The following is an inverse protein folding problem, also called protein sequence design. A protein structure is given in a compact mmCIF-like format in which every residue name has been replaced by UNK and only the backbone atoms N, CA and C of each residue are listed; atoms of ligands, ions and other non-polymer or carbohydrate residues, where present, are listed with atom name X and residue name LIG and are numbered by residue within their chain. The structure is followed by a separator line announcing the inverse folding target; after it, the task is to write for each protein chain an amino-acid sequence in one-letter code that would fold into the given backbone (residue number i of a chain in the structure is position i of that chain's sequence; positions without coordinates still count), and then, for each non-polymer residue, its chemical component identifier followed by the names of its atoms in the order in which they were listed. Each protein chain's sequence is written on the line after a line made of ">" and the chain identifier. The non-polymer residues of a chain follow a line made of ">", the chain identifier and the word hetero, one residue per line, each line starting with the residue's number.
data_IF_115880371656
#
_entry.id   IF_115880371656
#
_cell.length_a   1.000
_cell.length_b   1.000
_cell.length_c   1.000
_cell.angle_alpha   90.00
_cell.angle_beta   90.00
_cell.angle_gamma   90.00
#
_symmetry.space_group_name_H-M   'P 1'
#
loop_
_entity.id
_entity.type
_entity.pdbx_description
1 polymer ?
#
# COMPACT_ATOMS: atom_id res chain seq x y z
N UNK A 1 -14.84 19.32 18.35
CA UNK A 1 -14.96 17.79 18.22
C UNK A 1 -14.11 17.39 17.50
N UNK A 2 -12.71 17.03 18.40
CA UNK A 2 -11.71 16.29 17.67
C UNK A 2 -11.63 14.53 17.43
N UNK A 3 -11.87 14.66 15.42
CA UNK A 3 -11.51 13.11 15.37
C UNK A 3 -10.57 12.62 15.97
N UNK A 4 -10.24 11.46 16.45
CA UNK A 4 -9.39 11.05 16.93
C UNK A 4 -8.95 10.09 15.53
N UNK A 5 -9.13 10.28 14.51
CA UNK A 5 -8.71 9.38 13.11
C UNK A 5 -7.96 10.12 12.62
N UNK A 6 -6.63 9.32 12.47
CA UNK A 6 -5.65 9.96 11.46
C UNK A 6 -5.81 10.36 10.23
N UNK A 7 -5.30 11.40 10.06
CA UNK A 7 -5.32 11.96 9.41
C UNK A 7 -4.75 11.66 7.90
N UNK A 8 -5.77 10.61 6.71
CA UNK A 8 -5.77 10.21 6.03
C UNK A 8 -4.76 10.87 4.61
N UNK A 9 -4.08 10.76 4.25
CA UNK A 9 -2.84 10.98 3.06
C UNK A 9 -3.06 10.48 1.53
N UNK A 10 -3.01 11.16 0.66
CA UNK A 10 -2.90 10.31 -0.38
C UNK A 10 -1.41 10.11 -0.89
N UNK A 11 -1.65 8.74 -1.98
CA UNK A 11 -0.63 8.33 -2.84
C UNK A 11 -0.57 7.58 -3.72
N UNK A 12 0.39 6.88 -4.42
CA UNK A 12 0.08 6.07 -5.34
C UNK A 12 0.91 4.68 -5.43
N UNK A 13 0.06 3.97 -5.20
CA UNK A 13 0.66 2.02 -5.07
C UNK A 13 1.18 1.84 -6.54
N UNK A 14 1.97 1.22 -6.55
CA UNK A 14 2.83 0.32 -8.37
C UNK A 14 2.22 -0.58 -7.99
N UNK A 15 2.09 -0.94 -9.19
CA UNK A 15 1.94 -2.70 -9.33
C UNK A 15 2.79 -2.98 -10.43
N UNK A 16 3.74 -3.87 -10.45
CA UNK A 16 4.34 -4.39 -11.54
C UNK A 16 3.14 -5.13 -12.79
N UNK A 17 3.55 -5.27 -14.15
CA UNK A 17 2.42 -5.87 -15.06
C UNK A 17 3.69 -7.17 -15.11
N UNK A 18 3.05 -8.12 -14.94
CA UNK A 18 3.44 -9.35 -15.34
C UNK A 18 3.25 -9.37 -17.20
N UNK A 19 2.49 -8.87 -17.67
CA UNK A 19 2.12 -8.99 -19.44
C UNK A 19 3.65 -8.23 -19.81
N UNK A 20 4.07 -7.15 -19.39
CA UNK A 20 4.68 -6.37 -20.33
C UNK A 20 5.81 -6.07 -18.67
N UNK A 21 6.69 -6.72 -19.13
CA UNK A 21 7.80 -6.50 -17.45
C UNK A 21 8.45 -4.47 -17.98
N UNK A 22 8.95 -4.07 -16.43
CA UNK A 22 8.91 -2.66 -16.84
C UNK A 22 8.02 -1.76 -16.64
N UNK A 23 6.40 -2.11 -16.66
CA UNK A 23 5.39 -1.19 -16.88
C UNK A 23 5.24 -1.67 -15.72
N UNK A 24 4.68 -0.44 -14.85
CA UNK A 24 3.65 -0.48 -13.77
C UNK A 24 2.38 0.72 -13.98
N UNK A 25 1.39 -0.28 -12.97
CA UNK A 25 0.21 0.14 -12.95
C UNK A 25 -0.13 1.11 -11.98
N UNK A 26 -0.07 2.38 -11.97
CA UNK A 26 -0.47 3.10 -10.88
C UNK A 26 -1.66 3.29 -10.54
N UNK A 27 -2.07 3.09 -9.07
CA UNK A 27 -3.07 3.21 -8.33
C UNK A 27 -3.25 4.28 -7.12
N UNK A 28 -4.38 4.96 -7.24
CA UNK A 28 -4.30 5.88 -5.96
C UNK A 28 -4.31 5.28 -4.75
N UNK A 29 -3.94 5.54 -3.73
CA UNK A 29 -4.22 5.40 -2.34
C UNK A 29 -4.34 6.03 -1.19
N UNK A 30 -4.91 5.95 0.05
CA UNK A 30 -4.86 6.43 0.98
C UNK A 30 -3.90 5.93 1.97
N UNK A 31 -3.24 7.05 2.96
CA UNK A 31 -2.46 6.02 4.36
C UNK A 31 -2.80 7.13 5.06
N UNK A 32 -2.09 6.58 6.04
CA UNK A 32 -1.99 6.63 7.65
C UNK A 32 -0.82 6.37 8.14
N UNK A 33 -0.28 6.68 9.37
CA UNK A 33 0.87 6.65 9.72
C UNK A 33 -0.30 5.48 10.87
N UNK A 34 0.13 4.44 11.38
CA UNK A 34 -0.16 3.49 12.30
C UNK A 34 0.45 3.62 13.60
N UNK A 35 0.05 4.22 14.95
CA UNK A 35 0.04 3.57 16.23
C UNK A 35 0.00 2.90 16.62
N UNK A 36 -0.24 1.66 15.99
CA UNK A 36 -0.43 0.14 16.60
C UNK A 36 1.28 -0.55 16.50
N UNK A 37 1.32 -1.50 17.69
CA UNK A 37 2.21 -2.22 17.62
C UNK A 37 1.86 -3.20 16.50
N UNK A 38 2.93 -4.06 16.07
CA UNK A 38 3.17 -5.20 15.29
C UNK A 38 2.63 -6.48 15.96
N UNK A 39 2.26 -6.27 17.65
CA UNK A 39 1.73 -7.08 18.18
C UNK A 39 0.22 -7.07 18.42
N UNK A 40 -0.39 -5.93 17.95
CA UNK A 40 -1.56 -6.02 17.49
C UNK A 40 -2.07 -5.99 16.24
N UNK A 41 -1.35 -5.84 15.38
CA UNK A 41 -1.68 -6.50 14.22
C UNK A 41 -1.89 -7.98 13.69
N UNK A 42 -2.49 -8.40 12.96
CA UNK A 42 -3.21 -9.54 12.85
C UNK A 42 -2.14 -10.13 11.66
N UNK A 43 -1.20 -11.36 12.32
CA UNK A 43 -0.66 -11.53 11.15
C UNK A 43 -1.10 -12.32 10.34
N UNK A 44 -0.40 -12.31 8.85
CA UNK A 44 -0.71 -12.99 7.90
C UNK A 44 0.05 -13.56 7.31
N UNK A 45 -0.77 -14.94 7.31
CA UNK A 45 -0.18 -15.98 7.17
C UNK A 45 0.04 -15.94 5.74
N UNK A 46 1.34 -15.93 5.16
CA UNK A 46 1.48 -16.27 3.85
C UNK A 46 0.94 -16.10 2.43
N UNK A 47 -0.20 -15.50 2.32
CA UNK A 47 -1.11 -15.29 1.36
C UNK A 47 -0.74 -14.15 0.22
N UNK A 48 0.54 -13.59 0.40
CA UNK A 48 0.47 -12.58 -0.73
C UNK A 48 2.12 -12.32 -0.75
N UNK A 49 2.92 -12.58 -1.35
CA UNK A 49 3.81 -12.94 -1.74
C UNK A 49 4.55 -11.34 -1.85
N UNK A 50 6.16 -11.29 -1.64
CA UNK A 50 6.27 -9.94 -1.62
C UNK A 50 5.44 -8.45 -1.28
N UNK A 51 6.00 -7.35 -1.88
CA UNK A 51 5.17 -6.02 -1.12
C UNK A 51 4.75 -5.57 -2.37
N UNK A 52 4.83 -4.09 -1.86
CA UNK A 52 4.30 -3.07 -3.07
C UNK A 52 4.91 -2.19 -2.71
N UNK A 53 5.18 -1.13 -3.86
CA UNK A 53 5.63 0.36 -3.82
C UNK A 53 4.83 1.07 -3.98
N UNK A 54 5.50 2.03 -3.28
CA UNK A 54 4.31 3.57 -2.99
C UNK A 54 4.90 4.63 -3.53
N UNK A 55 4.28 5.90 -3.46
CA UNK A 55 4.94 7.11 -3.83
C UNK A 55 4.08 7.85 -2.97
N UNK A 56 4.76 8.47 -2.05
CA UNK A 56 3.78 9.38 -1.22
C UNK A 56 4.95 10.76 -1.22
N UNK A 57 4.18 11.78 -0.39
CA UNK A 57 5.11 13.03 -0.69
C UNK A 57 6.00 13.29 0.62
N UNK A 58 5.12 12.54 1.74
CA UNK A 58 5.70 12.44 3.14
C UNK A 58 7.37 11.73 3.31
N UNK A 59 8.15 12.44 3.89
CA UNK A 59 8.90 11.34 4.59
C UNK A 59 9.08 10.61 4.78
N UNK A 60 9.15 9.64 5.42
CA UNK A 60 8.93 8.74 6.06
C UNK A 60 10.35 7.80 6.59
N UNK A 61 10.14 6.83 7.82
CA UNK A 61 11.59 5.85 8.12
C UNK A 61 10.74 4.64 7.84
N UNK A 62 12.40 3.42 7.64
CA UNK A 62 11.78 2.38 7.76
C UNK A 62 11.38 2.06 9.10
N UNK A 63 10.45 0.55 9.05
CA UNK A 63 10.20 0.22 9.95
C UNK A 63 8.31 0.70 10.45
N UNK A 64 8.48 2.27 9.88
CA UNK A 64 6.88 2.82 10.25
C UNK A 64 5.74 1.81 9.80
N UNK A 65 4.73 1.99 10.71
CA UNK A 65 4.00 0.96 10.23
C UNK A 65 3.14 1.89 9.85
N UNK A 66 2.27 1.16 8.21
CA UNK A 66 0.87 2.64 7.70
C UNK A 66 -0.21 1.72 7.62
N UNK A 67 -1.39 2.32 8.00
CA UNK A 67 -2.48 1.94 7.25
C UNK A 67 -3.52 2.34 6.13
N UNK A 68 -3.20 1.33 4.93
CA UNK A 68 -3.26 1.68 3.43
C UNK A 68 -5.02 1.51 3.38
N UNK A 69 -5.59 2.45 2.07
CA UNK A 69 -6.97 2.05 1.72
C UNK A 69 -6.44 2.17 0.16
N UNK A 70 -6.54 1.21 -1.00
CA UNK A 70 -6.43 1.16 -1.95
C UNK A 70 -7.08 1.63 -2.69
N UNK A 71 -7.77 2.03 -4.02
CA UNK A 71 -8.73 2.33 -4.61
C UNK A 71 -8.81 1.70 -5.86
N UNK A 72 -9.28 0.30 -6.10
CA UNK A 72 -8.81 -0.43 -7.75
C UNK A 72 -9.72 0.32 -8.72
N UNK A 73 -9.58 0.72 -9.72
CA UNK A 73 -9.89 1.11 -11.09
C UNK A 73 -11.11 0.70 -10.82
N UNK A 74 -12.26 1.65 -11.41
CA UNK A 74 -13.83 1.48 -11.36
C UNK A 74 -14.45 0.51 -12.62
N UNK A 75 -13.83 -0.05 -13.22
CA UNK A 75 -13.66 -0.97 -14.45
C UNK A 75 -13.88 -2.73 -13.63
N UNK A 76 -13.00 -2.69 -12.36
CA UNK A 76 -12.66 -4.03 -11.50
C UNK A 76 -13.92 -4.10 -10.72
N UNK A 77 -14.82 -3.35 -10.26
CA UNK A 77 -16.02 -3.43 -9.39
C UNK A 77 -15.47 -3.91 -8.06
N UNK A 78 -14.65 -3.99 -7.56
CA UNK A 78 -14.29 -4.06 -6.18
C UNK A 78 -14.20 -2.54 -5.24
N UNK A 79 -14.60 -3.25 -4.11
CA UNK A 79 -14.13 -2.18 -3.19
C UNK A 79 -13.10 -2.03 -2.77
N UNK A 80 -12.87 -0.55 -2.24
CA UNK A 80 -11.54 -0.85 -1.63
C UNK A 80 -10.75 -1.72 -0.62
N UNK A 81 -9.64 -1.48 -0.92
CA UNK A 81 -8.60 -2.89 0.08
C UNK A 81 -7.78 -1.82 1.09
N UNK A 82 -8.14 -2.46 2.39
CA UNK A 82 -7.90 -2.03 3.42
C UNK A 82 -6.37 -2.76 3.46
N UNK A 83 -5.08 -2.49 4.64
CA UNK A 83 -4.17 -3.24 5.22
C UNK A 83 -3.63 -2.92 6.06
N UNK A 84 -2.91 -3.11 7.04
CA UNK A 84 -1.73 -2.68 7.71
C UNK A 84 -0.30 -2.87 7.18
N UNK A 85 0.51 -2.09 7.02
CA UNK A 85 1.50 -1.96 6.34
C UNK A 85 2.87 -2.05 6.89
N UNK A 86 3.90 -2.46 6.81
CA UNK A 86 5.02 -1.36 7.38
C UNK A 86 6.42 -1.43 6.03
N UNK A 87 7.06 -0.39 6.25
CA UNK A 87 8.44 0.39 5.52
C UNK A 87 9.06 -0.29 5.71
N UNK A 88 9.85 -1.24 4.79
CA UNK A 88 10.73 -2.27 4.44
C UNK A 88 12.05 -1.55 3.81
N UNK A 89 11.68 -0.89 2.81
CA UNK A 89 12.70 -0.29 2.18
C UNK A 89 12.83 1.16 1.67
N UNK A 90 13.37 1.86 1.17
CA UNK A 90 13.76 3.20 0.45
C UNK A 90 14.43 3.67 -0.30
N UNK A 91 14.42 4.35 -1.65
CA UNK A 91 15.27 5.09 -1.87
C UNK A 91 15.90 6.27 -1.42
N UNK A 92 17.43 5.96 -1.19
CA UNK A 92 18.00 7.00 -0.39
C UNK A 92 18.43 7.90 -1.30
N UNK A 93 17.88 8.05 -2.56
CA UNK A 93 18.56 9.47 -3.22
C UNK A 93 17.22 10.38 -3.18
N UNK A 94 16.27 10.20 -2.52
CA UNK A 94 15.29 11.27 -2.03
C UNK A 94 14.49 11.83 -3.20
N UNK A 95 13.71 12.63 -3.01
CA UNK A 95 12.70 13.45 -3.65
C UNK A 95 13.39 13.70 -5.10
N UNK A 96 12.64 12.77 -6.24
CA UNK A 96 12.60 13.16 -7.28
C UNK A 96 11.91 14.77 -7.29
N UNK A 97 11.58 15.36 -8.91
CA UNK A 97 11.05 16.21 -8.96
C UNK A 97 9.51 15.87 -8.55
N UNK A 98 9.41 17.27 -7.84
CA UNK A 98 7.89 17.42 -6.95
C UNK A 98 7.77 16.70 -5.76
N UNK A 99 9.01 16.25 -5.11
CA UNK A 99 9.40 15.67 -3.70
C UNK A 99 8.58 14.55 -3.44
N UNK A 100 8.39 13.57 -4.17
CA UNK A 100 7.69 12.19 -3.62
C UNK A 100 8.81 10.81 -3.67
N UNK A 101 8.63 9.99 -2.27
CA UNK A 101 9.50 9.51 -2.24
C UNK A 101 9.09 8.06 -2.28
N UNK A 102 10.12 6.93 -2.50
CA UNK A 102 9.50 5.94 -2.88
C UNK A 102 9.93 4.79 -1.38
N UNK A 103 9.03 3.86 -1.50
CA UNK A 103 8.63 3.11 -0.24
C UNK A 103 8.79 1.66 -0.93
N UNK A 104 9.18 0.93 -0.56
CA UNK A 104 8.97 -1.00 -0.35
C UNK A 104 7.75 -0.58 1.10
N UNK A 105 6.42 -1.56 1.04
CA UNK A 105 6.17 -1.72 2.11
C UNK A 105 5.69 -3.41 1.88
N UNK A 106 5.90 -4.07 3.46
CA UNK A 106 5.19 -5.18 3.30
C UNK A 106 3.75 -5.04 4.34
N UNK A 107 3.02 -6.25 3.49
CA UNK A 107 1.73 -6.65 4.37
C UNK A 107 1.70 -7.27 5.29
N UNK A 108 1.64 -6.57 7.06
CA UNK A 108 1.42 -6.93 8.14
C UNK A 108 0.42 -7.26 8.87
N UNK A 109 -0.82 -6.88 8.34
CA UNK A 109 -2.03 -7.54 8.28
C UNK A 109 -3.30 -6.91 7.33
N UNK A 110 -4.36 -7.87 7.46
CA UNK A 110 -5.39 -7.40 6.52
C UNK A 110 -6.25 -8.40 7.12
N UNK A 111 -7.89 -8.13 6.68
CA UNK A 111 -8.75 -9.05 6.93
C UNK A 111 -8.84 -10.15 5.64
N UNK A 112 -9.44 -11.07 5.62
CA UNK A 112 -9.97 -11.95 4.55
C UNK A 112 -10.59 -11.27 3.59
N UNK A 113 -11.88 -10.69 3.84
CA UNK A 113 -12.03 -9.70 2.59
C UNK A 113 -11.18 -9.20 2.01
N UNK A 114 -10.40 -8.30 2.72
CA UNK A 114 -9.31 -7.59 1.56
C UNK A 114 -8.28 -8.34 0.78
N UNK A 115 -8.24 -9.68 1.82
CA UNK A 115 -7.35 -10.35 1.06
C UNK A 115 -7.26 -10.62 -0.08
N UNK A 116 -8.84 -11.34 -0.15
CA UNK A 116 -9.65 -11.50 -1.37
C UNK A 116 -9.68 -10.51 -2.51
N UNK A 117 -10.08 -9.20 -2.19
CA UNK A 117 -10.00 -8.55 -3.12
C UNK A 117 -8.63 -7.86 -3.63
N UNK A 118 -7.67 -7.95 -2.77
CA UNK A 118 -6.47 -7.55 -3.52
C UNK A 118 -5.85 -8.93 -4.70
N UNK A 119 -6.35 -10.37 -4.06
CA UNK A 119 -5.62 -11.14 -5.17
C UNK A 119 -6.90 -11.10 -6.56
N UNK A 120 -8.14 -10.55 -6.11
CA UNK A 120 -8.77 -10.15 -7.45
C UNK A 120 -8.20 -9.28 -8.67
N UNK A 121 -7.92 -7.98 -7.73
CA UNK A 121 -7.51 -7.21 -8.62
C UNK A 121 -6.12 -7.45 -9.15
N UNK A 122 -5.09 -8.10 -8.62
CA UNK A 122 -3.74 -8.63 -9.24
C UNK A 122 -4.18 -9.59 -10.32
N UNK A 123 -5.61 -10.16 -10.18
CA UNK A 123 -5.57 -10.90 -11.52
C UNK A 123 -6.09 -10.12 -12.59
N UNK A 124 -6.63 -8.82 -12.12
CA UNK A 124 -7.30 -7.98 -13.39
C UNK A 124 -6.12 -7.54 -13.83
N UNK A 125 -4.88 -6.83 -13.20
CA UNK A 125 -3.69 -6.25 -13.47
C UNK A 125 -3.00 -7.27 -14.53
N UNK A 126 -3.48 -8.40 -14.37
CA UNK A 126 -2.45 -9.42 -14.86
C UNK A 126 -3.10 -9.92 -16.54
N UNK A 127 -4.11 -9.11 -16.91
CA UNK A 127 -4.86 -9.42 -17.96
C UNK A 127 -4.39 -8.65 -19.28
#
# INVERSE_FOLDING_TARGET
>A
MNSMEPEMRRGIVLFESRKFPREYIEIPLLYAISEEDENSAHQMEDTIDGGILIYVKDNLHIGMNLNIEIFPPEYCGLQSIKAITQIVWTQLQGAKDGDEYEYGLKFIGMDGNNILRLKKLLKYLDQ
#
